data_IF_241539232688
#
_entry.id   IF_241539232688
#
_cell.length_a   1.000
_cell.length_b   1.000
_cell.length_c   1.000
_cell.angle_alpha   90.00
_cell.angle_beta   90.00
_cell.angle_gamma   90.00
#
_symmetry.space_group_name_H-M   'P 1'
#
loop_
_entity.id
_entity.type
_entity.pdbx_description
1 polymer ?
#
# COMPACT_ATOMS: atom_id res chain seq x y z
N UNK A 1 -15.86 6.78 13.98
CA UNK A 1 -16.01 8.10 14.69
C UNK A 1 -17.48 7.97 15.58
N UNK A 2 -18.52 7.11 15.43
CA UNK A 2 -19.41 7.35 15.93
C UNK A 2 -19.44 6.81 17.30
N UNK A 3 -18.43 5.79 16.90
CA UNK A 3 -18.50 4.74 18.55
C UNK A 3 -17.70 6.03 19.51
N UNK A 4 -17.02 6.53 19.41
CA UNK A 4 -16.76 7.85 20.45
C UNK A 4 -17.46 8.32 20.70
N UNK A 5 -18.14 9.51 20.03
CA UNK A 5 -19.43 10.00 20.31
C UNK A 5 -20.77 9.63 20.75
N UNK A 6 -20.74 8.20 20.59
CA UNK A 6 -21.84 7.43 21.48
C UNK A 6 -21.23 7.55 22.80
N UNK A 7 -20.09 6.75 22.94
CA UNK A 7 -19.70 6.19 24.45
C UNK A 7 -19.45 7.61 25.08
N UNK A 8 -19.58 9.05 24.27
CA UNK A 8 -19.07 10.63 24.95
C UNK A 8 -17.69 10.41 25.48
N UNK A 9 -16.96 9.73 24.38
CA UNK A 9 -15.23 9.73 24.25
C UNK A 9 -14.44 11.05 23.95
N UNK A 10 -14.05 11.79 24.80
CA UNK A 10 -13.48 12.86 23.89
C UNK A 10 -11.78 12.70 23.83
N UNK A 11 -11.32 13.22 23.32
CA UNK A 11 -9.28 13.38 23.23
C UNK A 11 -8.88 13.40 21.67
N UNK A 12 -7.49 13.38 21.99
CA UNK A 12 -6.89 13.38 20.39
C UNK A 12 -6.61 12.52 19.94
N UNK A 13 -6.71 11.40 19.02
CA UNK A 13 -6.67 9.97 18.49
C UNK A 13 -6.00 9.96 17.18
N UNK A 14 -5.04 9.15 17.32
CA UNK A 14 -4.16 8.52 15.94
C UNK A 14 -5.56 7.48 14.76
N UNK A 15 -6.49 7.97 14.30
CA UNK A 15 -7.63 6.94 13.83
C UNK A 15 -6.91 6.12 12.39
N UNK A 16 -5.09 5.75 12.71
CA UNK A 16 -4.93 4.89 11.40
C UNK A 16 -4.91 3.92 11.58
N UNK A 17 -4.58 2.66 11.17
CA UNK A 17 -4.29 1.09 11.01
C UNK A 17 -3.67 0.60 10.26
N UNK A 18 -3.48 -0.80 10.39
CA UNK A 18 -4.58 -1.47 11.29
C UNK A 18 -3.92 -1.70 12.68
N UNK A 19 -4.48 -2.48 13.47
CA UNK A 19 -4.14 -2.64 14.91
C UNK A 19 -2.82 -3.57 14.86
N UNK A 20 -2.85 -3.51 14.08
CA UNK A 20 -0.97 -4.34 13.34
C UNK A 20 -0.60 -3.83 12.40
N UNK A 21 0.88 -3.69 12.77
CA UNK A 21 1.82 -3.05 11.41
C UNK A 21 0.66 -3.59 9.92
N UNK A 22 0.75 -3.30 8.75
CA UNK A 22 0.90 -3.69 7.32
C UNK A 22 1.65 -3.54 6.62
N UNK A 23 2.51 -4.64 6.30
CA UNK A 23 3.61 -4.87 5.71
C UNK A 23 2.55 -4.70 3.90
N UNK A 24 3.81 -4.05 3.33
CA UNK A 24 3.22 -3.86 1.72
C UNK A 24 3.38 -5.81 0.98
N UNK A 25 4.09 -6.51 1.62
CA UNK A 25 3.88 -7.74 0.97
C UNK A 25 2.46 -8.38 1.68
N UNK A 26 2.21 -8.42 2.83
CA UNK A 26 1.26 -8.42 3.41
C UNK A 26 -0.28 -8.05 2.48
N UNK A 27 -0.03 -7.45 1.99
CA UNK A 27 -1.16 -6.57 1.22
C UNK A 27 -0.87 -6.24 0.17
N UNK A 28 0.20 -6.69 -0.85
CA UNK A 28 0.10 -7.05 -2.21
C UNK A 28 -0.29 -8.61 -2.43
N UNK A 29 0.06 -9.43 -1.46
CA UNK A 29 -0.20 -10.98 -1.47
C UNK A 29 -1.97 -10.94 -0.99
N UNK A 30 -2.79 -9.93 -0.34
CA UNK A 30 -4.22 -10.06 -0.25
C UNK A 30 -4.84 -9.42 -1.39
N UNK A 31 -3.92 -8.60 -1.90
CA UNK A 31 -4.92 -8.07 -3.21
C UNK A 31 -4.57 -8.98 -3.79
N UNK A 32 -3.89 -9.89 -4.19
CA UNK A 32 -3.52 -11.31 -5.43
C UNK A 32 -4.59 -12.30 -4.71
N UNK A 33 -4.35 -12.31 -3.90
CA UNK A 33 -5.76 -13.75 -3.22
C UNK A 33 -7.14 -13.02 -3.32
N UNK A 34 -7.80 -11.78 -3.15
CA UNK A 34 -8.95 -11.40 -3.36
C UNK A 34 -9.74 -10.86 -4.39
N UNK A 35 -8.33 -10.55 -5.39
CA UNK A 35 -8.84 -9.77 -6.48
C UNK A 35 -8.84 -11.52 -7.70
N UNK A 36 -8.25 -12.81 -7.66
CA UNK A 36 -7.89 -13.51 -8.29
C UNK A 36 -6.43 -13.43 -9.43
N UNK A 37 -5.83 -12.09 -9.08
CA UNK A 37 -4.96 -11.58 -10.05
C UNK A 37 -3.36 -12.47 -10.18
N UNK A 38 -3.25 -12.66 -10.80
CA UNK A 38 -2.03 -14.01 -11.48
C UNK A 38 -0.85 -12.64 -11.51
N UNK A 39 -0.36 -11.56 -11.01
CA UNK A 39 0.71 -11.13 -10.44
C UNK A 39 1.82 -11.61 -10.03
N UNK A 40 2.53 -11.14 -10.45
CA UNK A 40 4.30 -11.72 -9.95
C UNK A 40 4.93 -10.20 -9.06
N UNK A 41 5.99 -10.96 -8.07
CA UNK A 41 6.24 -9.22 -7.20
C UNK A 41 8.07 -10.02 -7.38
N UNK A 42 7.98 -8.24 -7.77
CA UNK A 42 9.84 -8.45 -7.63
C UNK A 42 10.26 -7.69 -6.97
N UNK A 43 11.07 -7.92 -5.46
CA UNK A 43 11.71 -7.10 -4.75
C UNK A 43 12.70 -5.98 -5.04
N UNK A 44 12.88 -4.58 -5.10
CA UNK A 44 14.03 -4.47 -5.61
C UNK A 44 14.54 -3.69 -4.37
N UNK A 45 15.81 -2.84 -4.55
CA UNK A 45 15.99 -2.30 -3.22
C UNK A 45 15.43 -0.45 -3.51
N UNK A 46 15.52 0.09 -2.35
CA UNK A 46 15.10 1.50 -2.28
C UNK A 46 16.47 2.62 -3.41
N UNK A 47 17.71 1.77 -3.11
CA UNK A 47 18.75 2.62 -3.86
C UNK A 47 18.66 2.22 -5.48
N UNK A 48 18.32 1.06 -5.49
CA UNK A 48 17.33 0.98 -7.15
C UNK A 48 16.86 1.65 -7.49
N UNK A 49 15.62 1.84 -6.76
CA UNK A 49 14.77 2.63 -6.74
C UNK A 49 15.14 4.59 -7.16
N UNK A 50 16.32 5.01 -6.35
CA UNK A 50 16.56 6.10 -6.20
C UNK A 50 17.47 6.46 -7.33
N UNK A 51 18.41 5.49 -7.84
CA UNK A 51 19.76 5.06 -8.93
C UNK A 51 18.37 5.65 -9.80
N UNK A 52 17.61 4.79 -10.77
CA UNK A 52 16.55 4.26 -11.76
C UNK A 52 15.44 6.02 -11.77
N UNK A 53 15.74 6.49 -10.63
CA UNK A 53 14.39 7.49 -10.51
C UNK A 53 13.14 7.40 -10.73
N UNK A 54 12.89 6.17 -10.37
CA UNK A 54 11.76 5.66 -10.45
C UNK A 54 10.59 6.29 -9.92
N UNK A 55 9.36 6.37 -10.82
CA UNK A 55 8.28 7.66 -10.27
C UNK A 55 7.38 6.71 -9.67
N UNK A 56 7.17 6.55 -8.25
CA UNK A 56 6.17 5.54 -7.44
C UNK A 56 5.52 6.33 -6.98
N UNK A 57 3.94 6.67 -7.47
CA UNK A 57 3.36 7.88 -6.36
C UNK A 57 2.85 7.26 -4.67
N UNK A 58 3.08 8.18 -4.08
CA UNK A 58 2.92 7.82 -1.97
C UNK A 58 3.62 6.65 -1.98
N UNK A 59 4.89 6.80 -2.39
CA UNK A 59 6.23 5.83 -1.81
C UNK A 59 7.35 6.86 -1.22
N UNK A 60 7.74 6.09 0.05
CA UNK A 60 8.76 6.74 0.83
C UNK A 60 9.28 5.83 1.19
N UNK A 61 10.80 6.08 1.10
CA UNK A 61 11.98 5.04 1.66
C UNK A 61 12.29 4.91 3.06
N UNK A 62 11.86 3.66 4.00
CA UNK A 62 11.66 3.46 5.06
C UNK A 62 13.47 3.73 5.90
N UNK A 63 14.19 3.55 4.90
CA UNK A 63 15.35 3.71 5.84
C UNK A 63 16.14 5.22 5.75
N UNK A 64 15.68 6.01 5.23
CA UNK A 64 16.16 7.42 4.95
C UNK A 64 15.36 8.46 4.80
N UNK A 65 15.70 9.61 5.25
CA UNK A 65 15.13 11.18 4.76
C UNK A 65 14.27 11.34 5.91
N UNK A 66 13.51 12.85 6.05
CA UNK A 66 12.46 13.07 6.87
C UNK A 66 11.56 12.22 7.19
N UNK A 67 10.75 11.54 6.35
CA UNK A 67 9.93 10.77 6.03
C UNK A 67 9.93 9.08 6.20
N UNK A 68 10.65 8.45 6.78
CA UNK A 68 11.52 7.41 7.53
C UNK A 68 10.05 6.99 8.03
N UNK A 69 9.69 7.75 9.48
CA UNK A 69 8.60 7.44 10.20
C UNK A 69 7.22 7.17 9.36
N UNK A 70 6.76 7.76 8.23
CA UNK A 70 5.54 7.96 8.01
C UNK A 70 4.60 7.05 8.22
N UNK A 71 5.04 5.89 8.27
CA UNK A 71 4.01 4.34 8.30
C UNK A 71 4.09 4.42 9.55
N UNK A 72 4.35 4.93 10.66
CA UNK A 72 5.09 4.83 12.51
C UNK A 72 3.90 5.46 13.39
N UNK A 73 2.96 5.79 12.81
CA UNK A 73 2.01 6.07 13.78
C UNK A 73 1.34 5.02 15.20
N UNK A 74 1.63 5.97 16.14
CA UNK A 74 0.96 5.33 17.08
C UNK A 74 -0.67 5.23 17.13
N UNK A 75 -1.88 4.58 17.06
CA UNK A 75 -2.93 4.29 17.83
C UNK A 75 -3.39 3.34 18.44
N UNK A 76 -2.38 3.07 19.45
CA UNK A 76 -2.78 2.18 20.80
C UNK A 76 -4.08 3.22 21.10
N UNK A 77 -3.94 4.40 21.30
CA UNK A 77 -5.01 4.95 22.25
C UNK A 77 -6.34 5.00 21.46
N UNK A 78 -6.28 4.94 20.22
CA UNK A 78 -8.03 4.88 19.74
C UNK A 78 -8.26 3.19 19.74
N UNK A 79 -7.27 2.48 19.44
CA UNK A 79 -7.69 0.43 19.52
C UNK A 79 -8.89 0.81 21.54
N UNK A 80 -7.83 0.96 22.31
CA UNK A 80 -8.35 0.92 23.56
C UNK A 80 -9.39 1.78 23.62
N UNK A 81 -9.88 3.16 23.13
CA UNK A 81 -11.06 3.55 22.49
C UNK A 81 -12.19 2.87 22.35
N UNK A 82 -11.85 1.76 21.30
CA UNK A 82 -13.17 1.08 20.84
C UNK A 82 -13.01 1.02 19.05
N UNK A 83 -12.20 1.52 18.98
CA UNK A 83 -12.45 1.80 17.36
C UNK A 83 -11.60 0.87 16.38
N UNK A 84 -12.37 -0.08 15.66
CA UNK A 84 -12.12 -1.28 15.21
C UNK A 84 -11.86 -0.34 13.66
N UNK A 85 -10.95 -1.81 12.93
CA UNK A 85 -10.67 -1.73 11.77
C UNK A 85 -11.57 -2.66 11.20
N UNK A 86 -11.86 -2.76 9.65
CA UNK A 86 -12.46 -3.43 8.45
C UNK A 86 -10.85 -4.77 7.92
N UNK A 87 -11.66 -6.08 7.82
CA UNK A 87 -10.28 -6.52 7.28
C UNK A 87 -10.43 -5.77 5.60
N UNK A 88 -8.64 -6.49 5.80
CA UNK A 88 -8.11 -5.86 4.24
C UNK A 88 -9.10 -6.28 2.83
N UNK A 89 -9.14 -7.27 3.28
CA UNK A 89 -10.11 -8.66 1.89
C UNK A 89 -10.73 -7.61 1.40
N UNK A 90 -11.95 -7.50 2.47
CA UNK A 90 -13.15 -6.82 2.52
C UNK A 90 -13.10 -5.29 1.70
N UNK A 91 -11.72 -4.62 2.26
CA UNK A 91 -11.53 -3.37 1.81
C UNK A 91 -10.96 -3.30 0.40
N UNK A 92 -10.47 -4.59 0.16
CA UNK A 92 -9.49 -4.38 -1.78
C UNK A 92 -11.29 -4.80 -2.35
N UNK A 93 -12.05 -6.15 -1.85
CA UNK A 93 -13.32 -6.62 -2.67
C UNK A 93 -14.22 -4.89 -2.81
N UNK A 94 -14.31 -4.24 -2.20
CA UNK A 94 -15.23 -2.85 -2.05
C UNK A 94 -14.65 -1.86 -2.82
N UNK A 95 -13.41 -1.43 -3.02
CA UNK A 95 -13.01 -0.95 -3.88
C UNK A 95 -12.68 -1.32 -5.32
N UNK A 96 -12.46 -2.78 -5.06
CA UNK A 96 -12.54 -2.74 -6.88
C UNK A 96 -14.09 -2.76 -7.36
N UNK A 97 -14.94 -3.21 -6.26
CA UNK A 97 -16.48 -2.96 -6.84
C UNK A 97 -16.60 -1.71 -7.13
N UNK A 98 -16.48 -0.62 -6.20
CA UNK A 98 -16.79 0.85 -6.16
C UNK A 98 -15.98 1.13 -7.48
N UNK A 99 -14.64 0.69 -8.37
CA UNK A 99 -13.67 1.34 -9.03
C UNK A 99 -14.68 0.99 -10.68
N UNK A 100 -15.26 -0.40 -10.51
CA UNK A 100 -15.51 -1.03 -12.01
C UNK A 100 -17.08 -0.40 -11.68
N UNK A 101 -17.81 0.04 -10.83
CA UNK A 101 -18.89 0.34 -10.89
C UNK A 101 -18.93 1.99 -11.62
N UNK A 102 -17.81 2.82 -11.91
CA UNK A 102 -17.37 4.29 -12.07
C UNK A 102 -17.37 4.16 -13.99
N UNK A 103 -17.67 5.64 -14.38
CA UNK A 103 -17.63 5.46 -15.75
C UNK A 103 -16.35 5.30 -16.28
N UNK A 104 -16.42 4.49 -17.67
CA UNK A 104 -15.49 4.06 -18.48
C UNK A 104 -14.10 4.90 -18.41
N UNK A 105 -14.39 6.65 -18.70
CA UNK A 105 -13.48 7.64 -18.66
C UNK A 105 -13.03 7.13 -17.21
N UNK A 106 -13.42 6.97 -16.33
CA UNK A 106 -12.70 7.12 -15.03
C UNK A 106 -11.93 5.77 -15.11
N UNK A 107 -11.96 4.77 -14.94
CA UNK A 107 -11.25 3.20 -15.06
C UNK A 107 -10.49 3.18 -16.56
N UNK A 108 -10.51 4.17 -17.03
CA UNK A 108 -9.40 4.20 -18.27
C UNK A 108 -7.99 4.45 -18.09
N UNK A 109 -7.77 4.91 -17.41
CA UNK A 109 -6.47 5.58 -17.02
C UNK A 109 -5.96 5.39 -15.42
N UNK A 110 -5.33 4.51 -14.97
CA UNK A 110 -4.67 4.60 -13.95
C UNK A 110 -3.50 5.54 -13.43
N UNK A 111 -3.23 6.09 -12.69
CA UNK A 111 -2.46 6.81 -12.20
C UNK A 111 -1.14 6.33 -11.47
N UNK A 112 -0.59 5.08 -11.77
CA UNK A 112 0.16 3.87 -11.37
C UNK A 112 1.61 4.42 -11.14
N UNK A 113 1.74 5.75 -11.89
CA UNK A 113 3.19 6.06 -11.74
C UNK A 113 4.07 5.94 -13.38
N UNK A 114 4.47 4.72 -13.61
CA UNK A 114 4.96 4.26 -14.45
C UNK A 114 4.16 3.23 -15.15
N UNK A 115 4.94 3.67 -16.52
CA UNK A 115 4.39 2.93 -17.57
C UNK A 115 4.74 0.84 -17.57
N UNK A 116 3.63 0.30 -18.19
CA UNK A 116 4.30 -1.13 -18.75
C UNK A 116 5.46 -1.23 -19.16
N UNK A 117 6.27 -0.79 -20.23
CA UNK A 117 7.26 -0.57 -20.79
C UNK A 117 8.24 -0.16 -19.94
N UNK A 118 8.66 1.16 -19.36
CA UNK A 118 9.12 1.35 -18.34
C UNK A 118 9.20 0.05 -17.01
N UNK A 119 8.30 -0.52 -16.69
CA UNK A 119 8.67 -1.44 -15.82
C UNK A 119 9.33 -2.73 -16.40
N UNK A 120 8.80 -3.22 -17.37
CA UNK A 120 9.72 -4.18 -18.35
C UNK A 120 11.20 -4.14 -18.66
N UNK A 121 11.44 -2.54 -18.65
CA UNK A 121 12.88 -2.20 -19.04
C UNK A 121 13.84 -2.19 -17.62
N UNK A 122 13.00 -1.92 -16.45
CA UNK A 122 13.82 -1.40 -15.17
C UNK A 122 13.43 -2.98 -14.29
N UNK A 123 13.02 -3.78 -14.27
CA UNK A 123 12.95 -5.28 -13.91
C UNK A 123 13.56 -6.28 -14.62
N UNK A 124 14.19 -5.86 -16.09
CA UNK A 124 15.37 -6.39 -17.01
C UNK A 124 16.53 -6.24 -16.31
N UNK A 125 16.81 -5.07 -16.28
CA UNK A 125 18.00 -4.36 -15.89
C UNK A 125 18.39 -4.60 -14.25
N UNK A 126 17.48 -4.49 -13.77
CA UNK A 126 17.66 -5.70 -11.97
C UNK A 126 17.95 -6.86 -11.96
N UNK A 127 16.99 -8.11 -12.71
CA UNK A 127 17.28 -9.36 -12.99
C UNK A 127 18.67 -9.59 -13.39
N UNK A 128 19.26 -8.46 -14.48
CA UNK A 128 20.66 -8.85 -15.59
C UNK A 128 21.56 -8.25 -14.13
N UNK A 129 21.36 -7.64 -13.05
CA UNK A 129 22.33 -7.52 -11.46
C UNK A 129 22.20 -8.47 -10.54
N UNK A 130 21.51 -9.34 -10.98
CA UNK A 130 21.60 -10.55 -9.91
C UNK A 130 22.51 -11.40 -10.61
N UNK A 131 23.21 -11.90 -10.17
CA UNK A 131 23.84 -12.93 -9.86
C UNK A 131 23.02 -14.30 -10.25
N UNK A 132 22.82 -15.39 -11.11
CA UNK A 132 21.77 -16.23 -11.64
C UNK A 132 21.76 -16.99 -10.07
N UNK A 133 20.72 -17.09 -9.87
CA UNK A 133 20.94 -17.79 -8.33
C UNK A 133 20.96 -19.04 -9.32
N UNK A 134 21.72 -19.89 -8.62
CA UNK A 134 21.62 -21.71 -9.65
C UNK A 134 21.31 -22.45 -8.43
#
# INVERSE_FOLDING_TARGET
MIRLAENRTFGTFNATGPQQPLLMDTMLATSRRSTGSNARFTHVTSDFVAEKQIDLPIWVDRGQGPYAGYGRVDNRRAVAAGLTFRPLDTTIEDLLAWFGSLPAERQARLRAGISREREAELLAAWHARQPSAG
#
